data_IF_613388991509
#
_entry.id   IF_613388991509
#
_cell.length_a   1.000
_cell.length_b   1.000
_cell.length_c   1.000
_cell.angle_alpha   90.00
_cell.angle_beta   90.00
_cell.angle_gamma   90.00
#
_symmetry.space_group_name_H-M   'P 1'
#
loop_
_entity.id
_entity.type
_entity.pdbx_description
1 polymer ?
#
# COMPACT_ATOMS: atom_id res chain seq x y z
N UNK A 1 -50.21 -12.98 7.11
CA UNK A 1 -49.48 -13.56 6.88
C UNK A 1 -48.44 -12.53 6.38
N UNK A 2 -47.74 -11.90 7.26
CA UNK A 2 -46.17 -10.93 6.84
C UNK A 2 -45.70 -12.05 5.92
N UNK A 3 -45.32 -11.45 4.73
CA UNK A 3 -44.43 -11.98 3.39
C UNK A 3 -43.02 -11.47 4.38
N UNK A 4 -42.42 -12.30 4.30
CA UNK A 4 -40.91 -11.90 4.91
C UNK A 4 -39.75 -11.68 3.46
N UNK A 5 -40.38 -10.88 2.98
CA UNK A 5 -39.72 -10.55 1.37
C UNK A 5 -38.14 -10.44 2.03
N UNK A 6 -36.92 -11.20 2.00
CA UNK A 6 -36.03 -11.20 2.40
C UNK A 6 -35.56 -10.36 0.72
N UNK A 7 -35.31 -8.89 1.51
CA UNK A 7 -34.27 -8.17 0.79
C UNK A 7 -33.04 -8.28 0.25
N UNK A 8 -33.22 -8.72 -1.13
CA UNK A 8 -31.84 -8.97 -2.02
C UNK A 8 -30.88 -7.98 -1.96
N UNK A 9 -29.82 -8.05 -1.66
CA UNK A 9 -28.85 -6.82 -1.97
C UNK A 9 -28.33 -7.69 -2.98
N UNK A 10 -27.89 -6.74 -3.52
CA UNK A 10 -27.13 -6.63 -5.31
C UNK A 10 -25.39 -6.30 -4.77
N UNK A 11 -25.34 -5.70 -3.62
CA UNK A 11 -24.42 -5.14 -3.44
C UNK A 11 -23.81 -4.57 -2.12
N UNK A 12 -22.41 -4.44 -1.61
CA UNK A 12 -22.03 -4.02 -0.71
C UNK A 12 -23.02 -2.86 -0.34
N UNK A 13 -22.27 -1.92 -1.04
CA UNK A 13 -22.91 -0.56 -1.29
C UNK A 13 -24.31 -0.17 -1.46
N UNK A 14 -25.56 -1.24 -2.14
CA UNK A 14 -26.93 -1.13 -1.86
C UNK A 14 -27.35 -1.56 -0.27
N UNK A 15 -26.55 -2.52 0.28
CA UNK A 15 -26.53 -2.82 1.67
C UNK A 15 -26.50 -1.73 2.86
N UNK A 16 -25.42 -1.25 3.02
CA UNK A 16 -25.24 0.26 3.30
C UNK A 16 -26.03 1.17 3.14
N UNK A 17 -26.21 1.71 1.59
CA UNK A 17 -27.69 2.52 1.58
C UNK A 17 -28.62 2.49 1.87
N UNK A 18 -29.08 1.40 1.48
CA UNK A 18 -30.50 0.85 2.14
C UNK A 18 -30.40 0.57 3.85
N UNK A 19 -29.87 0.27 4.30
CA UNK A 19 -29.36 0.81 5.94
C UNK A 19 -29.70 2.46 6.82
N UNK A 20 -29.16 3.05 5.96
CA UNK A 20 -28.90 4.30 5.72
C UNK A 20 -27.78 4.82 6.49
N UNK A 21 -26.48 4.09 5.98
CA UNK A 21 -25.61 4.39 6.49
C UNK A 21 -24.46 5.32 5.60
N UNK A 22 -24.40 6.53 6.11
CA UNK A 22 -22.99 6.96 5.32
C UNK A 22 -21.20 6.30 5.02
N UNK A 23 -20.88 6.39 4.39
CA UNK A 23 -19.73 5.24 4.54
C UNK A 23 -18.24 5.86 3.64
N UNK A 24 -17.17 5.04 3.74
CA UNK A 24 -16.02 5.90 3.02
C UNK A 24 -15.58 4.39 2.61
N UNK A 25 -14.52 4.15 1.74
CA UNK A 25 -13.93 3.01 1.17
C UNK A 25 -12.48 3.19 0.91
N UNK A 26 -11.97 2.63 1.62
CA UNK A 26 -10.31 2.81 0.72
C UNK A 26 -9.66 1.53 0.38
N UNK A 27 -8.75 1.52 -0.34
CA UNK A 27 -7.73 0.35 -0.95
C UNK A 27 -6.60 0.21 0.59
N UNK A 28 -6.60 -1.01 0.75
CA UNK A 28 -5.54 -1.41 2.17
C UNK A 28 -4.52 -2.17 1.48
N UNK A 29 -5.06 -2.00 -0.05
CA UNK A 29 -3.49 -3.35 -0.78
C UNK A 29 -2.07 -3.08 -0.87
N UNK A 30 -1.88 -2.10 -2.02
CA UNK A 30 -0.53 -1.62 -2.32
C UNK A 30 -0.28 -0.59 -1.62
N UNK A 31 -1.14 0.59 -1.67
CA UNK A 31 -1.16 1.56 -0.58
C UNK A 31 -2.57 2.00 -0.01
N UNK A 32 -2.83 2.97 0.94
CA UNK A 32 -3.88 3.15 1.50
C UNK A 32 -4.32 4.52 0.77
N UNK A 33 -5.36 4.09 0.13
CA UNK A 33 -6.24 5.02 -0.79
C UNK A 33 -7.61 5.50 -0.62
N UNK A 34 -8.20 6.58 -1.02
CA UNK A 34 -9.54 6.37 -0.64
C UNK A 34 -9.78 6.35 -2.01
N UNK A 35 -11.24 5.14 -2.42
CA UNK A 35 -11.69 4.95 -3.59
C UNK A 35 -13.63 5.60 -3.43
N UNK A 36 -13.10 5.99 -4.45
CA UNK A 36 -15.49 6.95 -4.66
C UNK A 36 -15.72 5.84 -4.79
N UNK A 37 -17.01 6.80 -4.48
CA UNK A 37 -18.29 5.56 -3.87
C UNK A 37 -18.64 4.99 -5.51
N UNK A 38 -18.50 6.24 -6.39
CA UNK A 38 -19.03 5.85 -8.02
C UNK A 38 -17.90 4.84 -8.27
N UNK A 39 -17.08 4.86 -7.67
CA UNK A 39 -15.77 3.87 -8.64
C UNK A 39 -15.83 2.69 -8.18
N UNK A 40 -16.32 2.47 -6.66
CA UNK A 40 -16.52 1.16 -5.64
C UNK A 40 -17.95 0.68 -6.49
N UNK A 41 -19.00 1.21 -6.60
CA UNK A 41 -19.85 0.73 -7.47
C UNK A 41 -20.14 0.37 -8.83
N UNK A 42 -19.01 1.17 -9.56
CA UNK A 42 -18.76 0.72 -10.72
C UNK A 42 -17.59 -0.77 -10.64
N UNK A 43 -16.99 -0.93 -9.58
CA UNK A 43 -16.18 -2.10 -9.25
C UNK A 43 -17.21 -3.67 -9.03
N UNK A 44 -17.95 -3.11 -7.76
CA UNK A 44 -19.30 -4.10 -7.36
C UNK A 44 -19.96 -4.52 -8.76
N UNK A 45 -19.78 -3.53 -9.60
CA UNK A 45 -21.08 -3.96 -10.49
C UNK A 45 -20.53 -4.47 -12.07
N UNK A 46 -18.79 -4.94 -11.90
CA UNK A 46 -18.22 -5.35 -12.78
C UNK A 46 -18.33 -5.14 -13.81
N UNK A 47 -18.30 -3.13 -13.82
CA UNK A 47 -18.11 -2.17 -15.27
C UNK A 47 -16.44 -1.78 -15.30
N UNK A 48 -15.80 -1.98 -13.96
CA UNK A 48 -14.36 -1.30 -13.88
C UNK A 48 -14.11 -2.30 -12.81
N UNK A 49 -12.60 -2.83 -13.60
CA UNK A 49 -11.44 -3.66 -12.68
C UNK A 49 -10.80 -3.48 -11.30
N UNK A 50 -10.82 -3.74 -10.75
CA UNK A 50 -9.99 -3.55 -9.38
C UNK A 50 -8.78 -2.49 -9.55
N UNK A 51 -8.30 -1.22 -9.05
CA UNK A 51 -7.40 -0.56 -9.85
C UNK A 51 -5.99 -0.65 -9.31
N UNK A 52 -5.52 -1.82 -8.08
CA UNK A 52 -4.19 -1.93 -7.44
C UNK A 52 -4.28 -2.91 -6.72
N UNK A 53 -5.17 -3.93 -7.88
CA UNK A 53 -4.78 -5.58 -6.85
C UNK A 53 -3.22 -5.56 -6.30
N UNK A 54 -3.47 -6.23 -5.13
CA UNK A 54 -2.13 -7.10 -4.41
C UNK A 54 -2.59 -8.39 -4.15
N UNK A 55 -1.70 -9.59 -4.39
CA UNK A 55 -1.81 -10.33 -4.54
C UNK A 55 -3.22 -11.31 -5.13
N UNK A 56 -2.83 -10.69 -5.91
CA UNK A 56 -5.04 -11.64 -6.43
C UNK A 56 -6.01 -11.06 -5.67
N UNK A 57 -5.74 -9.98 -4.71
CA UNK A 57 -7.30 -9.93 -4.26
C UNK A 57 -7.35 -7.98 -4.27
N UNK A 58 -8.81 -8.07 -4.15
CA UNK A 58 -9.17 -6.60 -3.64
C UNK A 58 -8.53 -6.27 -1.92
N UNK A 59 -8.00 -5.12 -1.46
CA UNK A 59 -8.16 -5.29 -0.19
C UNK A 59 -9.00 -4.16 0.09
N UNK A 60 -9.66 -4.23 1.29
CA UNK A 60 -10.71 -3.04 0.93
C UNK A 60 -10.77 -2.83 3.18
N UNK A 61 -11.08 -1.58 3.05
CA UNK A 61 -11.35 -1.31 4.99
C UNK A 61 -12.70 -0.27 4.27
N UNK A 62 -13.84 -0.66 4.99
CA UNK A 62 -14.89 0.02 5.12
C UNK A 62 -15.32 0.67 6.34
N UNK A 63 -15.47 2.22 6.01
CA UNK A 63 -15.66 2.72 7.53
C UNK A 63 -17.06 3.26 7.41
N UNK A 64 -17.84 3.06 7.94
CA UNK A 64 -19.52 3.50 7.84
C UNK A 64 -19.80 3.89 9.31
N UNK A 65 -20.87 4.73 9.53
CA UNK A 65 -21.66 5.40 10.16
C UNK A 65 -23.21 5.71 9.78
N UNK A 66 -24.03 5.58 11.05
CA UNK A 66 -25.36 6.17 10.83
C UNK A 66 -25.29 7.86 12.16
N UNK A 67 -26.30 8.25 11.31
CA UNK A 67 -26.54 9.98 11.73
C UNK A 67 -24.75 10.85 11.48
N UNK A 68 -25.43 11.68 12.50
CA UNK A 68 -24.60 12.74 12.24
C UNK A 68 -23.62 11.98 13.23
N UNK A 69 -23.31 11.36 13.95
CA UNK A 69 -22.45 10.76 14.50
C UNK A 69 -21.45 9.73 14.47
N UNK A 70 -20.09 10.51 13.92
CA UNK A 70 -19.14 9.60 13.65
C UNK A 70 -18.06 9.23 14.46
N UNK A 71 -18.49 9.90 15.48
CA UNK A 71 -17.67 8.66 17.06
C UNK A 71 -18.22 7.27 17.24
N UNK A 72 -19.12 6.77 16.69
CA UNK A 72 -19.66 5.50 16.29
C UNK A 72 -19.00 4.89 15.46
N UNK A 73 -18.53 5.40 13.96
CA UNK A 73 -18.40 4.51 13.37
C UNK A 73 -17.74 3.32 13.45
N UNK A 74 -17.95 2.33 12.52
CA UNK A 74 -17.43 0.84 12.14
C UNK A 74 -16.84 0.76 11.29
N UNK A 75 -15.44 -0.25 11.23
CA UNK A 75 -14.46 -0.36 10.03
C UNK A 75 -14.53 -2.01 10.20
N UNK A 76 -14.84 -2.36 8.85
CA UNK A 76 -14.52 -3.62 8.49
C UNK A 76 -12.97 -3.68 7.54
N UNK A 77 -12.47 -4.57 7.43
CA UNK A 77 -11.40 -5.10 7.21
C UNK A 77 -11.53 -6.40 6.05
N UNK A 78 -11.76 -5.69 4.57
CA UNK A 78 -12.10 -7.08 3.62
C UNK A 78 -11.37 -7.34 2.75
N UNK A 79 -10.93 -8.56 1.93
CA UNK A 79 -10.25 -8.88 1.38
C UNK A 79 -10.89 -9.84 0.16
N UNK A 80 -11.16 -9.76 -0.66
CA UNK A 80 -11.55 -10.39 -1.67
C UNK A 80 -10.74 -10.93 -3.08
N UNK A 81 -11.24 -11.72 -3.97
CA UNK A 81 -10.44 -12.87 -4.63
C UNK A 81 -10.90 -11.78 -5.94
N UNK A 82 -9.79 -11.41 -6.89
CA UNK A 82 -10.12 -10.71 -8.17
C UNK A 82 -9.77 -12.25 -9.29
N UNK A 83 -10.64 -11.84 -10.72
CA UNK A 83 -10.06 -13.15 -11.56
C UNK A 83 -9.10 -12.12 -12.41
N UNK A 84 -8.24 -13.11 -13.60
CA UNK A 84 -7.40 -12.84 -14.20
C UNK A 84 -7.78 -11.50 -15.27
N UNK A 85 -8.62 -10.78 -15.21
CA UNK A 85 -8.90 -9.70 -16.14
C UNK A 85 -8.89 -8.55 -14.80
N UNK A 86 -8.93 -8.64 -13.04
CA UNK A 86 -8.69 -7.65 -12.24
C UNK A 86 -9.97 -7.12 -11.83
N UNK A 87 -11.36 -7.96 -12.07
CA UNK A 87 -12.91 -7.99 -11.55
C UNK A 87 -12.48 -8.68 -10.18
N UNK A 88 -13.78 -7.95 -9.15
CA UNK A 88 -14.11 -8.95 -8.00
C UNK A 88 -15.11 -10.41 -8.69
N UNK A 89 -14.33 -11.45 -7.82
CA UNK A 89 -15.13 -12.25 -8.02
C UNK A 89 -16.35 -12.40 -7.67
N UNK A 90 -17.45 -12.17 -8.22
CA UNK A 90 -18.84 -12.20 -8.02
C UNK A 90 -19.68 -13.15 -6.74
N UNK A 91 -19.10 -14.70 -6.77
CA UNK A 91 -19.36 -15.49 -5.82
C UNK A 91 -18.82 -15.36 -4.42
N UNK A 92 -17.98 -14.58 -4.26
CA UNK A 92 -17.00 -14.07 -2.98
C UNK A 92 -17.24 -13.35 -2.61
N UNK A 93 -18.52 -12.11 -2.89
CA UNK A 93 -19.01 -11.13 -2.60
C UNK A 93 -19.97 -11.76 -2.39
N UNK A 94 -21.31 -12.32 -3.22
CA UNK A 94 -22.57 -12.86 -2.80
C UNK A 94 -22.59 -13.42 -1.42
N UNK A 95 -21.58 -14.71 -1.32
CA UNK A 95 -21.15 -15.26 -0.29
C UNK A 95 -21.19 -14.52 0.91
N UNK A 96 -20.19 -13.40 0.89
CA UNK A 96 -20.24 -12.05 1.95
C UNK A 96 -21.62 -11.80 2.38
N UNK A 97 -22.35 -10.93 1.27
CA UNK A 97 -23.24 -10.48 1.26
C UNK A 97 -24.04 -11.39 2.27
N UNK A 98 -23.91 -12.88 1.71
CA UNK A 98 -25.43 -13.62 2.80
C UNK A 98 -24.99 -14.04 3.71
N UNK A 99 -23.38 -14.03 4.09
CA UNK A 99 -22.93 -14.21 5.59
C UNK A 99 -23.48 -13.25 6.40
N UNK A 100 -23.00 -11.71 6.02
CA UNK A 100 -23.79 -10.50 6.61
C UNK A 100 -25.48 -10.42 6.89
N UNK A 101 -26.01 -10.93 5.88
CA UNK A 101 -27.36 -10.84 6.36
C UNK A 101 -28.04 -11.81 7.33
N UNK A 102 -27.32 -12.82 7.21
CA UNK A 102 -27.78 -13.98 8.05
C UNK A 102 -27.54 -13.74 9.71
N UNK A 103 -25.66 -13.37 10.04
CA UNK A 103 -25.93 -12.37 11.15
C UNK A 103 -26.87 -11.21 11.82
N UNK A 104 -27.04 -10.27 10.91
CA UNK A 104 -27.93 -9.26 10.65
C UNK A 104 -29.38 -9.98 11.33
N UNK A 105 -29.85 -10.82 10.33
CA UNK A 105 -31.07 -11.57 10.84
C UNK A 105 -31.07 -12.17 11.69
N UNK A 106 -30.25 -12.92 12.53
CA UNK A 106 -30.51 -13.49 13.87
C UNK A 106 -30.38 -12.47 14.56
N UNK A 107 -29.78 -11.08 14.87
CA UNK A 107 -29.40 -10.28 16.26
C UNK A 107 -30.50 -9.39 16.04
N UNK A 108 -31.47 -9.03 14.92
CA UNK A 108 -32.76 -8.92 14.96
C UNK A 108 -34.00 -9.21 15.66
N UNK A 109 -33.56 -10.60 15.90
CA UNK A 109 -34.23 -11.43 16.61
C UNK A 109 -33.98 -11.33 17.98
N UNK A 110 -32.68 -11.29 18.24
CA UNK A 110 -32.01 -10.91 19.66
C UNK A 110 -31.82 -9.66 20.49
N UNK A 111 -33.04 -8.54 19.78
CA UNK A 111 -33.05 -7.33 20.39
C UNK A 111 -31.90 -6.92 21.21
N UNK A 112 -30.83 -6.80 20.99
CA UNK A 112 -29.68 -6.81 22.17
C UNK A 112 -28.31 -6.32 21.09
N UNK A 113 -27.98 -5.26 20.98
CA UNK A 113 -26.69 -4.68 20.77
C UNK A 113 -26.08 -4.69 19.35
N UNK A 114 -26.33 -3.80 18.57
CA UNK A 114 -24.87 -3.57 17.20
C UNK A 114 -23.86 -3.70 17.30
N UNK A 115 -23.21 -4.22 18.54
CA UNK A 115 -21.58 -4.43 18.45
C UNK A 115 -22.13 -5.71 18.20
N UNK A 116 -22.33 -6.76 18.84
CA UNK A 116 -22.28 -8.64 18.84
C UNK A 116 -22.42 -8.70 17.21
N UNK A 117 -22.74 -8.33 16.47
CA UNK A 117 -22.93 -8.29 14.99
C UNK A 117 -21.65 -7.80 13.72
N UNK A 118 -20.96 -7.12 14.75
CA UNK A 118 -20.01 -6.51 14.04
C UNK A 118 -18.51 -7.15 14.24
N UNK A 119 -18.87 -8.06 16.03
CA UNK A 119 -17.61 -8.60 16.21
C UNK A 119 -17.50 -9.97 15.80
N UNK A 120 -18.68 -10.80 15.24
CA UNK A 120 -18.61 -11.84 14.68
C UNK A 120 -18.20 -11.82 12.75
N UNK A 121 -18.49 -10.58 12.28
CA UNK A 121 -17.86 -10.26 10.91
C UNK A 121 -15.91 -10.68 10.99
N UNK A 122 -15.32 -10.34 12.05
CA UNK A 122 -13.92 -10.69 12.38
C UNK A 122 -13.58 -12.58 12.21
N UNK A 123 -14.62 -13.27 12.02
CA UNK A 123 -13.93 -14.40 11.70
C UNK A 123 -14.97 -15.11 10.32
N UNK A 124 -14.75 -13.80 9.71
CA UNK A 124 -15.16 -14.19 8.12
C UNK A 124 -14.01 -15.00 7.07
N UNK A 125 -14.62 -15.43 6.53
CA UNK A 125 -13.26 -15.95 5.36
C UNK A 125 -12.51 -14.56 5.00
N UNK A 126 -13.90 -13.88 4.65
CA UNK A 126 -12.87 -12.10 4.18
C UNK A 126 -12.66 -11.07 4.65
N UNK A 127 -12.58 -11.53 6.23
CA UNK A 127 -11.59 -10.27 7.10
C UNK A 127 -10.26 -10.65 7.05
N UNK A 128 -9.70 -9.53 7.02
CA UNK A 128 -8.33 -9.56 7.48
C UNK A 128 -7.89 -8.43 8.52
N UNK A 129 -6.62 -8.82 9.36
CA UNK A 129 -6.49 -7.87 10.57
C UNK A 129 -5.34 -7.27 9.78
N UNK A 130 -5.09 -5.57 9.59
CA UNK A 130 -4.05 -5.23 9.32
C UNK A 130 -2.69 -5.31 10.18
N UNK A 131 -1.85 -5.40 9.67
CA UNK A 131 -0.64 -4.86 10.66
C UNK A 131 -0.31 -3.69 11.12
N UNK A 132 0.15 -3.37 12.32
CA UNK A 132 0.22 -2.25 13.16
C UNK A 132 0.17 -0.73 12.41
N UNK A 133 1.22 -0.75 11.43
CA UNK A 133 1.65 0.62 10.68
C UNK A 133 0.41 0.80 9.57
N UNK A 134 0.05 -0.36 8.77
CA UNK A 134 -1.20 0.21 8.16
C UNK A 134 -2.33 0.46 8.94
N UNK A 135 -2.18 -0.23 10.30
CA UNK A 135 -3.71 0.01 10.33
C UNK A 135 -3.74 1.45 11.67
N UNK A 136 -2.41 2.11 11.70
CA UNK A 136 -2.57 3.29 12.28
C UNK A 136 -2.60 4.48 11.19
N UNK A 137 -1.82 4.01 10.26
CA UNK A 137 -2.08 5.04 8.67
C UNK A 137 -2.94 4.93 7.97
N UNK A 138 -3.88 3.99 8.30
CA UNK A 138 -5.14 3.96 7.89
C UNK A 138 -6.62 4.92 9.08
N UNK A 139 -5.93 4.28 10.26
CA UNK A 139 -6.90 5.62 11.20
C UNK A 139 -6.65 7.15 10.84
N UNK A 140 -5.46 7.42 11.01
CA UNK A 140 -4.76 8.72 10.78
C UNK A 140 -5.51 9.42 9.40
N UNK A 141 -5.78 8.68 8.36
CA UNK A 141 -6.24 9.41 7.03
C UNK A 141 -7.96 8.94 7.33
N UNK A 142 -8.12 8.01 7.98
CA UNK A 142 -10.20 7.90 7.84
C UNK A 142 -10.81 9.33 8.51
N UNK A 143 -9.63 9.65 9.87
CA UNK A 143 -9.54 10.41 11.19
C UNK A 143 -9.87 12.17 9.86
N UNK A 144 -8.70 12.15 9.13
CA UNK A 144 -8.24 13.66 8.63
C UNK A 144 -9.62 13.55 7.40
N UNK A 145 -10.13 12.59 7.01
CA UNK A 145 -11.40 12.35 6.06
C UNK A 145 -12.69 12.71 6.64
N UNK A 146 -12.88 12.73 7.86
CA UNK A 146 -13.46 12.78 8.71
C UNK A 146 -13.89 14.46 9.47
N UNK A 147 -12.90 15.15 9.07
CA UNK A 147 -12.33 16.28 9.55
C UNK A 147 -12.30 15.95 10.93
N UNK A 148 -11.76 15.31 11.70
CA UNK A 148 -11.54 15.07 13.32
C UNK A 148 -10.25 15.57 13.61
N UNK A 149 -9.94 15.47 14.70
CA UNK A 149 -8.83 16.11 15.36
C UNK A 149 -7.77 14.98 15.43
N UNK A 150 -5.86 15.32 15.00
CA UNK A 150 -5.41 13.80 15.36
C UNK A 150 -5.40 13.24 16.73
N UNK A 151 -4.93 12.22 17.14
CA UNK A 151 -4.67 11.29 17.98
C UNK A 151 -4.09 12.34 19.45
N UNK A 152 -4.03 12.06 20.56
CA UNK A 152 -3.14 12.89 21.57
C UNK A 152 -1.68 12.57 21.41
N UNK A 153 -1.86 11.47 20.67
CA UNK A 153 0.08 11.18 19.96
C UNK A 153 0.69 12.32 18.96
N UNK A 154 -0.19 12.79 18.39
CA UNK A 154 0.10 14.16 17.20
C UNK A 154 1.17 15.10 18.09
N UNK A 155 0.99 15.78 18.91
CA UNK A 155 1.84 16.95 19.26
C UNK A 155 3.42 16.58 19.56
N UNK A 156 2.90 15.43 20.31
CA UNK A 156 4.55 14.22 20.98
C UNK A 156 5.71 14.05 19.85
N UNK A 157 4.40 13.42 18.78
CA UNK A 157 5.61 13.37 17.42
C UNK A 157 5.96 14.95 16.89
N UNK A 158 5.19 15.55 17.08
CA UNK A 158 5.23 16.93 16.39
C UNK A 158 7.27 17.42 17.18
N UNK A 159 6.74 17.54 18.16
CA UNK A 159 8.10 17.46 19.50
C UNK A 159 9.26 16.94 19.42
N UNK A 160 9.19 15.88 18.64
CA UNK A 160 10.45 14.99 18.27
C UNK A 160 10.98 15.57 17.16
N UNK A 161 9.75 15.55 16.11
CA UNK A 161 10.86 16.06 14.80
C UNK A 161 11.19 17.38 14.57
N UNK A 162 10.57 18.17 15.69
CA UNK A 162 11.42 19.62 15.70
C UNK A 162 12.44 19.53 16.61
N UNK A 163 13.05 18.15 17.22
CA UNK A 163 14.18 18.55 18.32
C UNK A 163 14.55 18.58 19.18
N UNK A 164 13.19 19.05 19.68
CA UNK A 164 13.18 19.40 21.43
C UNK A 164 13.23 18.40 22.71
N UNK A 165 12.60 17.39 22.34
CA UNK A 165 12.74 16.27 23.07
C UNK A 165 13.68 15.35 22.65
N UNK A 166 14.62 15.54 21.86
CA UNK A 166 16.25 14.84 21.51
C UNK A 166 15.95 13.49 20.95
N UNK A 167 16.66 13.33 19.54
CA UNK A 167 16.18 12.01 18.84
C UNK A 167 16.66 11.11 19.00
N UNK A 168 17.51 10.59 19.91
CA UNK A 168 17.48 9.67 21.20
C UNK A 168 16.20 8.89 21.42
N UNK A 169 15.38 9.71 22.10
CA UNK A 169 13.86 9.45 22.58
C UNK A 169 12.65 8.64 21.55
N UNK A 170 13.36 8.43 20.45
CA UNK A 170 12.39 7.82 18.96
C UNK A 170 11.90 6.70 20.36
N UNK A 171 12.09 5.63 20.88
CA UNK A 171 11.16 4.76 21.13
C UNK A 171 10.12 5.24 22.42
N UNK A 172 10.27 6.19 22.25
CA UNK A 172 8.04 6.96 22.66
C UNK A 172 7.38 7.34 22.00
N UNK A 173 7.84 7.10 20.88
CA UNK A 173 6.81 7.26 19.79
C UNK A 173 6.08 6.51 19.02
N UNK A 174 5.16 7.14 19.49
CA UNK A 174 3.64 5.58 18.84
C UNK A 174 3.38 5.53 17.36
N UNK A 175 3.28 4.66 17.01
CA UNK A 175 2.82 4.23 15.37
C UNK A 175 1.31 5.20 14.63
N UNK A 176 0.61 5.56 15.84
CA UNK A 176 -0.37 6.24 15.72
C UNK A 176 0.53 8.27 15.36
N UNK A 177 0.72 8.05 16.28
CA UNK A 177 1.44 9.60 16.21
C UNK A 177 2.09 9.71 15.16
N UNK A 178 2.98 9.16 14.32
CA UNK A 178 3.72 8.85 13.03
C UNK A 178 2.71 8.79 11.98
N UNK A 179 1.58 8.85 12.15
CA UNK A 179 0.75 7.75 10.80
C UNK A 179 -0.25 9.47 11.30
N UNK A 180 -0.20 10.15 11.89
CA UNK A 180 -1.10 11.28 12.05
C UNK A 180 -0.65 12.42 11.76
N UNK A 181 0.84 12.34 12.15
CA UNK A 181 1.84 13.65 11.12
C UNK A 181 1.98 13.55 9.58
N UNK A 182 2.28 12.33 9.01
CA UNK A 182 1.98 11.55 8.14
C UNK A 182 0.89 12.10 7.08
N UNK A 183 -0.74 12.06 7.80
CA UNK A 183 -1.60 11.70 6.97
C UNK A 183 -1.79 13.45 7.18
N UNK A 184 -1.16 14.55 7.54
CA UNK A 184 -1.32 15.43 7.76
C UNK A 184 -0.13 16.44 7.37
N UNK A 185 0.74 16.03 6.54
CA UNK A 185 1.49 16.69 5.65
C UNK A 185 1.57 17.93 5.58
N UNK A 186 0.36 18.44 4.74
CA UNK A 186 0.01 19.95 4.29
C UNK A 186 -0.08 20.81 5.41
N UNK A 187 -0.78 20.57 6.78
CA UNK A 187 -1.22 20.86 7.65
C UNK A 187 0.29 21.44 8.63
N UNK A 188 0.25 23.01 9.50
CA UNK A 188 1.21 22.88 10.51
C UNK A 188 2.42 22.87 10.08
N UNK A 189 2.91 23.40 8.94
CA UNK A 189 4.50 22.97 8.23
C UNK A 189 5.26 21.16 8.99
N UNK A 190 4.45 20.40 8.60
CA UNK A 190 4.90 19.11 9.37
C UNK A 190 5.90 18.46 8.52
N UNK A 191 5.65 18.67 6.83
CA UNK A 191 6.18 18.20 5.87
C UNK A 191 7.91 19.17 5.85
N UNK A 192 7.70 20.10 6.39
CA UNK A 192 8.95 20.85 6.61
C UNK A 192 9.77 20.51 7.84
N UNK A 193 8.88 19.99 9.39
CA UNK A 193 9.90 19.49 10.55
C UNK A 193 10.13 17.75 9.97
N UNK A 194 9.26 17.35 9.19
CA UNK A 194 9.72 16.07 8.94
C UNK A 194 11.40 16.11 7.98
N UNK A 195 11.03 16.75 6.76
CA UNK A 195 12.23 17.62 6.33
C UNK A 195 13.35 17.43 6.89
N UNK A 196 13.59 18.05 7.89
CA UNK A 196 14.23 18.75 8.87
C UNK A 196 14.90 17.53 9.36
N UNK A 197 14.36 16.70 10.27
CA UNK A 197 14.34 15.50 11.33
C UNK A 197 14.87 14.22 10.20
N UNK A 198 14.55 14.03 8.82
CA UNK A 198 14.81 12.86 8.20
C UNK A 198 16.83 12.66 7.79
N UNK A 199 17.45 13.49 8.02
CA UNK A 199 18.47 13.69 8.03
C UNK A 199 19.65 13.83 9.39
N UNK A 200 18.68 13.69 10.57
CA UNK A 200 19.32 13.78 11.51
C UNK A 200 18.90 12.80 12.77
N UNK A 201 17.56 12.13 12.17
CA UNK A 201 16.86 10.94 13.47
C UNK A 201 17.73 9.73 13.39
N UNK A 202 17.40 8.92 13.96
CA UNK A 202 18.05 7.45 13.78
C UNK A 202 17.32 6.45 12.64
N UNK A 203 17.86 5.45 12.46
CA UNK A 203 17.06 4.77 11.40
C UNK A 203 15.92 4.21 11.65
N UNK A 204 15.78 3.27 12.84
CA UNK A 204 14.41 2.93 13.35
C UNK A 204 13.16 3.89 13.38
N UNK A 205 12.94 5.07 13.73
CA UNK A 205 12.42 5.95 13.12
C UNK A 205 11.70 6.31 11.93
N UNK A 206 13.25 6.11 11.09
CA UNK A 206 13.23 6.64 9.65
C UNK A 206 12.43 5.57 9.02
N UNK A 207 12.54 4.54 9.18
CA UNK A 207 11.74 3.30 8.82
C UNK A 207 10.33 3.64 9.00
N UNK A 208 10.11 3.66 10.39
CA UNK A 208 9.04 3.73 10.40
C UNK A 208 8.04 5.00 9.43
N UNK A 209 8.57 6.43 9.79
CA UNK A 209 7.90 7.33 8.87
C UNK A 209 7.90 6.64 7.35
N UNK A 210 8.75 6.13 6.48
CA UNK A 210 8.76 5.83 5.21
C UNK A 210 7.98 4.29 5.28
N UNK A 211 7.56 4.13 6.36
CA UNK A 211 6.50 2.73 5.90
C UNK A 211 4.87 3.57 5.82
N UNK A 212 4.72 4.52 6.79
CA UNK A 212 3.78 5.93 6.24
C UNK A 212 3.52 6.81 5.34
N UNK A 213 4.66 7.29 5.19
CA UNK A 213 5.16 8.19 3.84
C UNK A 213 4.60 7.47 2.63
N UNK A 214 5.11 6.14 2.27
CA UNK A 214 4.31 5.36 0.88
C UNK A 214 2.76 5.18 0.92
N UNK A 215 2.04 5.76 1.56
CA UNK A 215 0.86 6.06 1.62
C UNK A 215 0.15 7.68 1.30
N UNK A 216 0.96 8.38 1.22
CA UNK A 216 0.68 9.77 0.75
C UNK A 216 1.69 10.54 -0.27
N UNK A 217 1.83 11.68 -1.07
CA UNK A 217 2.55 12.22 -1.82
C UNK A 217 3.38 13.90 -1.15
N UNK A 218 4.56 12.88 -0.34
CA UNK A 218 5.53 14.09 -0.12
C UNK A 218 5.95 15.33 -1.21
N UNK A 219 5.85 16.25 -1.01
CA UNK A 219 6.26 17.53 -1.70
C UNK A 219 7.55 18.54 -1.47
N UNK A 220 7.90 19.21 -2.63
CA UNK A 220 8.75 20.35 -1.74
C UNK A 220 10.11 19.72 -0.72
N UNK A 221 10.75 20.34 -0.23
CA UNK A 221 11.94 20.51 1.11
C UNK A 221 11.95 18.54 1.13
N UNK A 222 10.35 17.96 1.95
CA UNK A 222 10.32 16.78 2.39
C UNK A 222 10.93 15.42 0.96
N UNK A 223 10.18 15.75 0.07
CA UNK A 223 10.99 15.37 -1.36
C UNK A 223 12.12 15.04 -1.54
N UNK A 224 13.01 15.98 -1.26
CA UNK A 224 14.32 16.65 -1.95
C UNK A 224 15.41 16.05 -0.77
N UNK A 225 14.44 16.47 0.92
CA UNK A 225 15.50 15.54 1.99
C UNK A 225 14.93 14.01 1.84
N UNK A 226 14.24 12.92 1.12
CA UNK A 226 14.36 12.01 0.56
C UNK A 226 14.91 11.44 0.30
N UNK A 227 15.34 12.18 -1.12
CA UNK A 227 16.06 12.19 -2.12
C UNK A 227 17.72 12.20 -1.81
N UNK A 228 17.66 12.99 -0.68
CA UNK A 228 19.27 13.46 -0.63
C UNK A 228 19.50 12.20 0.43
N UNK A 229 18.98 11.56 1.36
CA UNK A 229 18.93 10.96 2.21
C UNK A 229 19.47 9.56 1.22
N UNK A 230 18.59 9.21 0.25
CA UNK A 230 18.84 8.01 -0.15
C UNK A 230 19.91 8.07 -1.15
N UNK A 231 20.18 9.23 -1.99
CA UNK A 231 21.45 9.08 -2.31
C UNK A 231 22.58 9.15 -1.00
N UNK A 232 22.82 9.86 0.35
CA UNK A 232 23.85 9.56 0.96
C UNK A 232 24.11 7.86 1.18
N UNK A 233 22.65 7.06 1.61
CA UNK A 233 22.79 5.48 1.81
C UNK A 233 23.66 4.98 0.66
N UNK A 234 23.15 5.43 -0.52
CA UNK A 234 24.12 4.96 -2.09
C UNK A 234 25.59 4.77 -2.07
N UNK A 235 25.96 5.86 -1.28
CA UNK A 235 27.43 6.44 -2.11
C UNK A 235 28.18 5.63 -1.05
N UNK A 236 27.38 5.51 0.77
CA UNK A 236 28.13 4.54 1.68
C UNK A 236 28.01 3.20 1.56
N UNK A 237 27.21 2.95 0.62
CA UNK A 237 26.84 1.44 0.26
C UNK A 237 28.05 0.95 -0.79
N UNK A 238 28.73 1.42 -1.32
CA UNK A 238 29.57 0.98 -2.33
C UNK A 238 31.12 0.36 -1.68
N UNK A 239 30.88 -1.44 -1.36
CA UNK A 239 32.05 -2.07 -0.62
C UNK A 239 33.22 -2.07 -1.81
N UNK A 240 34.66 -1.99 -0.97
CA UNK A 240 35.48 -2.20 -1.61
C UNK A 240 35.47 -3.60 -2.52
N UNK A 241 36.04 -3.84 -3.88
CA UNK A 241 36.28 -5.13 -4.66
C UNK A 241 36.59 -6.33 -3.99
N UNK A 242 36.75 -6.28 -2.70
CA UNK A 242 37.65 -7.41 -1.87
C UNK A 242 36.91 -7.72 -0.85
N UNK A 243 35.48 -8.32 -1.03
CA UNK A 243 34.88 -9.09 0.43
C UNK A 243 34.46 -10.63 -0.07
N UNK A 244 35.27 -11.17 1.20
CA UNK A 244 35.10 -12.65 1.17
C UNK A 244 33.14 -12.94 1.68
N UNK A 245 32.83 -13.64 1.34
CA UNK A 245 31.09 -14.04 1.71
C UNK A 245 31.47 -14.03 2.98
N UNK A 246 30.42 -14.09 3.86
CA UNK A 246 29.95 -13.47 5.08
C UNK A 246 30.87 -12.41 6.04
N UNK A 247 31.05 -11.93 5.74
CA UNK A 247 32.25 -10.38 6.49
C UNK A 247 30.87 -9.76 7.07
N UNK A 248 31.30 -8.64 7.54
CA UNK A 248 30.16 -7.25 8.44
C UNK A 248 30.31 -6.21 6.92
N UNK A 249 30.94 -6.59 5.80
CA UNK A 249 30.32 -5.75 4.94
C UNK A 249 29.42 -6.08 4.19
N UNK A 250 29.17 -7.43 3.98
CA UNK A 250 28.07 -8.29 4.03
C UNK A 250 26.24 -7.64 4.65
N UNK A 251 26.83 -7.60 5.55
CA UNK A 251 25.62 -7.50 6.82
C UNK A 251 25.52 -6.00 6.28
N UNK A 252 26.08 -4.94 6.46
CA UNK A 252 26.13 -3.64 6.34
C UNK A 252 25.71 -3.39 4.76
N UNK A 253 25.92 -3.79 3.53
CA UNK A 253 25.72 -3.90 2.41
C UNK A 253 24.02 -4.21 2.36
N UNK A 254 23.29 -5.56 3.20
CA UNK A 254 22.12 -5.82 3.03
C UNK A 254 21.27 -4.76 4.11
N UNK A 255 21.40 -4.31 4.88
CA UNK A 255 21.33 -3.22 5.78
C UNK A 255 20.95 -2.03 4.80
N UNK A 256 21.98 -1.33 4.16
CA UNK A 256 21.97 -0.30 3.40
C UNK A 256 20.58 -0.41 2.01
N UNK A 257 20.88 -1.46 1.12
CA UNK A 257 19.78 -1.90 0.54
C UNK A 257 18.43 -2.33 0.91
N UNK A 258 18.31 -2.77 2.48
CA UNK A 258 16.73 -2.43 2.66
C UNK A 258 16.64 -0.94 3.23
N UNK A 259 17.15 0.15 3.81
CA UNK A 259 16.80 1.42 4.08
C UNK A 259 16.59 1.99 2.54
N UNK A 260 17.03 1.67 1.03
CA UNK A 260 17.00 2.39 0.28
C UNK A 260 15.78 1.84 -0.35
N UNK A 261 15.26 0.44 -0.19
CA UNK A 261 14.12 0.10 -0.60
C UNK A 261 12.68 0.64 -0.18
N UNK A 262 13.00 0.78 1.47
CA UNK A 262 12.03 1.99 2.40
C UNK A 262 12.15 3.39 1.70
N UNK A 263 13.22 3.84 1.98
CA UNK A 263 13.22 5.36 1.05
C UNK A 263 12.19 5.78 0.01
N UNK A 264 12.67 4.49 -1.21
CA UNK A 264 12.12 4.39 -2.49
C UNK A 264 10.72 4.45 -1.97
N UNK A 265 10.25 3.59 -1.49
CA UNK A 265 8.35 3.12 -1.06
C UNK A 265 8.44 4.13 -0.26
N UNK A 266 8.62 5.54 0.62
CA UNK A 266 8.57 6.94 0.74
C UNK A 266 8.47 7.45 -0.39
N UNK A 267 9.06 7.64 -1.26
CA UNK A 267 9.35 8.39 -2.71
C UNK A 267 8.38 8.01 -3.15
N UNK A 268 7.85 6.98 -3.78
CA UNK A 268 6.59 6.23 -4.33
C UNK A 268 5.64 7.22 -4.77
N UNK A 269 5.07 8.21 -4.41
CA UNK A 269 3.89 9.30 -4.08
C UNK A 269 4.73 10.52 -4.32
N UNK A 270 5.96 11.07 -4.45
CA UNK A 270 6.62 11.78 -4.30
C UNK A 270 6.22 13.04 -5.89
N UNK A 271 6.33 14.26 -5.10
CA UNK A 271 5.75 15.34 -6.67
C UNK A 271 7.04 16.03 -6.67
N UNK A 272 7.53 16.50 -7.51
CA UNK A 272 7.04 16.12 -8.92
C UNK A 272 7.30 14.92 -9.73
N UNK A 273 7.14 14.65 -10.63
CA UNK A 273 7.03 12.83 -10.92
C UNK A 273 8.49 12.69 -11.97
N UNK A 274 8.57 13.88 -12.34
CA UNK A 274 10.05 13.84 -13.57
C UNK A 274 11.29 13.40 -12.22
N UNK A 275 11.36 14.37 -11.34
CA UNK A 275 11.71 14.12 -10.04
C UNK A 275 12.42 12.42 -9.56
N UNK A 276 10.68 12.19 -8.98
CA UNK A 276 10.96 10.94 -8.71
C UNK A 276 11.02 9.26 -9.72
N UNK A 277 10.95 10.28 -11.27
CA UNK A 277 11.34 9.07 -12.54
C UNK A 277 12.98 9.04 -12.75
N UNK A 278 13.88 10.48 -12.58
CA UNK A 278 14.88 10.52 -12.37
C UNK A 278 15.57 9.64 -11.56
N UNK A 279 15.37 9.71 -10.21
CA UNK A 279 15.69 8.95 -9.07
C UNK A 279 15.57 7.12 -8.75
N UNK A 280 14.60 6.81 -9.88
CA UNK A 280 13.74 5.53 -10.40
C UNK A 280 14.91 4.82 -11.40
N UNK A 281 15.51 5.67 -12.18
CA UNK A 281 16.08 5.41 -13.25
C UNK A 281 17.68 5.02 -12.35
N UNK A 282 18.10 6.54 -12.09
CA UNK A 282 19.55 6.35 -11.14
C UNK A 282 19.44 4.82 -10.37
N UNK A 283 18.78 4.17 -9.40
CA UNK A 283 18.64 3.32 -8.71
C UNK A 283 18.27 2.22 -9.14
N UNK A 284 17.57 1.91 -10.52
CA UNK A 284 17.83 0.65 -11.37
C UNK A 284 18.95 0.83 -12.36
N UNK A 285 19.95 1.46 -12.02
CA UNK A 285 21.69 1.34 -12.60
C UNK A 285 22.04 -0.07 -11.61
N UNK A 286 22.36 -0.81 -12.32
CA UNK A 286 23.77 -1.78 -11.11
C UNK A 286 24.24 -0.76 -9.83
N UNK A 287 24.98 -1.82 -8.86
CA UNK A 287 24.69 -2.63 -8.17
C UNK A 287 23.06 -2.44 -7.88
N UNK A 288 22.95 -1.44 -7.93
CA UNK A 288 21.10 -1.39 -6.70
C UNK A 288 20.28 -2.51 -7.52
N UNK A 289 19.91 -1.98 -8.58
CA UNK A 289 18.78 -2.31 -9.33
C UNK A 289 18.75 -3.73 -9.26
N UNK A 290 20.14 -4.39 -9.02
CA UNK A 290 19.85 -6.04 -9.11
C UNK A 290 19.29 -6.56 -7.52
N UNK A 291 19.02 -5.60 -6.95
CA UNK A 291 18.28 -6.25 -5.55
C UNK A 291 17.59 -6.19 -5.34
N UNK A 292 16.92 -7.61 -4.59
CA UNK A 292 15.39 -8.34 -4.98
C UNK A 292 14.12 -7.30 -4.29
N UNK A 293 14.92 -6.52 -2.87
CA UNK A 293 14.27 -5.79 -2.52
C UNK A 293 13.50 -4.51 -3.16
N UNK A 294 14.95 -3.52 -3.30
CA UNK A 294 14.54 -2.82 -4.57
C UNK A 294 13.48 -2.96 -5.27
N UNK A 295 13.57 -4.07 -6.09
CA UNK A 295 12.65 -4.16 -7.01
C UNK A 295 11.23 -4.71 -6.72
N UNK A 296 11.35 -5.37 -5.31
CA UNK A 296 9.98 -5.55 -4.36
C UNK A 296 9.32 -4.21 -4.19
N UNK A 297 10.49 -3.05 -3.59
CA UNK A 297 9.59 -1.60 -3.58
C UNK A 297 9.36 -1.19 -4.20
N UNK A 298 9.74 -1.49 -6.00
CA UNK A 298 9.25 -0.60 -7.07
C UNK A 298 7.91 -1.62 -7.34
N UNK A 299 8.14 -2.65 -7.85
CA UNK A 299 6.54 -3.48 -7.86
C UNK A 299 5.49 -3.56 -7.37
N UNK A 300 5.88 -3.18 -5.60
CA UNK A 300 4.54 -3.24 -4.72
C UNK A 300 4.23 -1.89 -4.48
N UNK A 301 5.02 -0.38 -4.93
CA UNK A 301 4.85 0.66 -4.32
C UNK A 301 4.85 1.79 -5.25
N UNK A 302 5.62 1.61 -6.35
CA UNK A 302 6.09 2.33 -7.08
C UNK A 302 5.77 1.81 -8.16
N UNK A 303 4.66 1.12 -8.86
CA UNK A 303 4.25 0.54 -9.89
C UNK A 303 3.67 1.21 -11.11
N UNK A 304 3.40 2.41 -10.55
CA UNK A 304 2.78 3.54 -11.45
C UNK A 304 3.70 4.06 -12.41
N UNK A 305 5.24 4.27 -11.87
CA UNK A 305 6.29 4.82 -12.81
C UNK A 305 6.45 3.29 -13.40
N UNK A 306 6.08 2.49 -13.75
CA UNK A 306 6.37 1.42 -14.78
C UNK A 306 5.86 1.40 -15.86
N UNK A 307 4.57 2.66 -16.11
CA UNK A 307 4.19 3.18 -16.84
C UNK A 307 5.03 4.18 -17.75
N UNK A 308 6.23 4.60 -17.42
CA UNK A 308 7.04 4.74 -17.80
C UNK A 308 8.33 4.05 -19.01
N UNK A 309 8.71 3.78 -19.98
CA UNK A 309 8.95 3.17 -21.12
C UNK A 309 10.14 2.77 -20.12
N UNK A 310 10.84 3.70 -20.60
CA UNK A 310 12.57 3.78 -19.73
C UNK A 310 12.78 3.16 -18.41
N UNK A 311 11.80 3.61 -17.33
CA UNK A 311 11.87 3.12 -16.28
C UNK A 311 11.23 1.60 -16.27
N UNK A 312 10.28 1.05 -17.01
CA UNK A 312 9.53 -0.46 -17.60
C UNK A 312 10.83 -1.30 -17.94
N UNK A 313 11.48 -0.70 -18.86
CA UNK A 313 12.75 -1.12 -19.61
C UNK A 313 14.28 -1.78 -18.84
N UNK A 314 14.36 -0.83 -17.85
CA UNK A 314 15.25 -1.20 -17.13
C UNK A 314 14.90 -1.91 -15.92
N UNK A 315 13.85 -1.94 -15.31
CA UNK A 315 12.90 -2.82 -14.47
C UNK A 315 13.37 -4.11 -14.63
N UNK A 316 12.32 -4.17 -15.93
CA UNK A 316 12.44 -6.10 -16.89
C UNK A 316 14.00 -6.39 -16.70
N UNK A 317 14.61 -5.70 -17.12
CA UNK A 317 16.28 -6.16 -17.33
C UNK A 317 16.79 -6.41 -15.91
N UNK A 318 16.79 -5.93 -15.03
CA UNK A 318 16.83 -6.42 -13.88
C UNK A 318 16.15 -7.49 -13.39
N UNK A 319 15.18 -7.68 -13.38
CA UNK A 319 14.23 -8.62 -12.84
C UNK A 319 14.42 -9.75 -13.35
N UNK A 320 14.71 -10.03 -14.90
CA UNK A 320 15.56 -10.64 -15.83
C UNK A 320 17.28 -11.45 -15.19
N UNK A 321 17.34 -11.05 -14.48
CA UNK A 321 18.76 -11.14 -13.65
C UNK A 321 18.26 -12.53 -12.29
N UNK A 322 17.25 -11.92 -11.70
CA UNK A 322 16.68 -12.91 -10.82
C UNK A 322 16.30 -14.34 -10.77
N UNK A 323 16.16 -15.11 -9.92
CA UNK A 323 15.89 -16.04 -10.10
C UNK A 323 14.40 -16.51 -10.32
N UNK A 324 14.12 -18.17 -10.98
CA UNK A 324 13.06 -17.67 -11.59
C UNK A 324 11.53 -17.59 -10.61
N UNK A 325 12.00 -18.03 -9.35
CA UNK A 325 10.37 -18.00 -8.43
C UNK A 325 10.83 -16.43 -8.31
N UNK A 326 11.18 -16.09 -8.13
CA UNK A 326 11.13 -13.97 -7.96
C UNK A 326 10.74 -14.05 -9.01
N UNK A 327 11.12 -13.87 -10.09
CA UNK A 327 10.58 -13.27 -11.70
C UNK A 327 9.27 -13.25 -11.61
N UNK A 328 8.55 -14.69 -11.31
CA UNK A 328 7.23 -15.27 -11.07
C UNK A 328 6.25 -14.80 -10.81
N UNK A 329 6.81 -14.35 -9.71
CA UNK A 329 6.12 -13.66 -8.42
C UNK A 329 5.73 -12.08 -8.36
N UNK A 330 6.37 -11.66 -8.97
CA UNK A 330 6.74 -10.31 -9.08
C UNK A 330 6.16 -9.54 -10.14
N UNK A 331 6.16 -10.39 -11.37
CA UNK A 331 5.76 -9.90 -12.91
C UNK A 331 3.93 -10.83 -12.92
N UNK A 332 3.76 -12.11 -12.04
CA UNK A 332 2.11 -11.95 -11.82
C UNK A 332 1.32 -11.28 -11.10
N UNK A 333 2.33 -10.89 -10.06
CA UNK A 333 1.36 -9.80 -9.24
C UNK A 333 1.23 -8.26 -10.28
N UNK A 334 2.14 -8.04 -10.62
CA UNK A 334 2.19 -6.37 -11.88
C UNK A 334 1.21 -7.04 -12.88
N UNK A 335 1.08 -8.03 -13.25
CA UNK A 335 0.53 -8.09 -14.42
C UNK A 335 -1.32 -8.33 -14.04
N UNK A 336 -2.10 -8.14 -12.58
CA UNK A 336 -3.36 -7.81 -12.53
C UNK A 336 -3.24 -6.98 -12.33
N UNK A 337 -2.40 -5.72 -12.33
CA UNK A 337 -2.81 -4.33 -12.56
C UNK A 337 -3.31 -4.52 -13.97
N UNK A 338 -4.38 -3.39 -14.31
CA UNK A 338 -4.62 -3.00 -15.08
C UNK A 338 -3.98 -2.21 -15.74
N UNK A 339 -4.18 -2.43 -17.21
CA UNK A 339 -2.87 -2.18 -18.77
C UNK A 339 -1.94 -2.54 -18.37
N UNK A 340 -1.27 -2.79 -17.40
CA UNK A 340 0.40 -3.54 -16.85
C UNK A 340 0.57 -4.67 -17.73
N UNK A 341 -0.27 -5.40 -17.70
CA UNK A 341 0.02 -7.00 -18.69
C UNK A 341 0.55 -6.68 -20.24
N UNK A 342 -0.11 -5.59 -20.55
CA UNK A 342 0.16 -5.12 -22.24
C UNK A 342 1.34 -4.63 -22.27
N UNK A 343 1.57 -3.87 -21.54
CA UNK A 343 2.92 -2.63 -21.44
C UNK A 343 4.02 -3.74 -21.32
N UNK A 344 3.89 -4.94 -20.20
CA UNK A 344 4.99 -5.67 -19.50
C UNK A 344 5.09 -6.50 -20.54
N UNK A 345 4.06 -7.51 -21.25
CA UNK A 345 4.20 -8.25 -22.75
C UNK A 345 4.96 -7.55 -23.55
N UNK A 346 4.13 -6.42 -24.04
CA UNK A 346 5.03 -5.52 -25.36
C UNK A 346 5.94 -5.55 -25.25
N UNK A 347 6.92 -5.17 -24.23
CA UNK A 347 8.46 -4.61 -24.05
C UNK A 347 9.23 -6.13 -23.84
N UNK A 348 8.65 -7.25 -23.27
CA UNK A 348 9.03 -8.50 -23.29
C UNK A 348 9.58 -9.58 -24.20
N UNK A 349 8.46 -8.90 -25.14
CA UNK A 349 8.31 -9.93 -26.77
C UNK A 349 9.01 -8.95 -27.50
N UNK A 350 9.69 -8.05 -27.34
CA UNK A 350 10.52 -7.34 -28.47
C UNK A 350 11.78 -8.12 -28.75
N UNK A 351 12.20 -8.32 -30.41
CA UNK A 351 12.96 -8.81 -30.88
C UNK A 351 14.65 -8.42 -30.28
N UNK A 352 14.73 -7.80 -29.79
CA UNK A 352 16.15 -7.09 -29.07
C UNK A 352 16.53 -7.65 -27.37
N UNK A 353 15.33 -8.32 -27.39
CA UNK A 353 15.68 -9.01 -25.88
C UNK A 353 16.90 -10.00 -25.16
N UNK A 354 17.09 -9.75 -24.69
CA UNK A 354 18.30 -11.49 -24.01
C UNK A 354 17.74 -12.27 -24.02
N UNK A 355 18.86 -13.28 -24.05
CA UNK A 355 18.15 -15.01 -23.97
C UNK A 355 17.58 -15.24 -22.88
N UNK A 356 18.18 -14.64 -22.11
CA UNK A 356 17.94 -15.15 -20.32
C UNK A 356 16.64 -14.58 -20.11
N UNK A 357 16.03 -13.42 -19.99
CA UNK A 357 14.64 -12.73 -20.26
C UNK A 357 13.68 -13.69 -20.88
N UNK A 358 14.14 -14.00 -22.40
CA UNK A 358 13.33 -14.88 -23.34
C UNK A 358 12.57 -16.38 -23.01
N UNK A 359 13.75 -16.79 -22.19
CA UNK A 359 14.04 -18.23 -21.43
C UNK A 359 13.07 -18.04 -20.08
N UNK A 360 13.23 -16.79 -19.31
CA UNK A 360 12.38 -16.93 -18.02
C UNK A 360 10.52 -16.40 -18.32
N UNK A 361 10.47 -15.71 -19.38
CA UNK A 361 9.51 -15.28 -20.36
C UNK A 361 8.69 -17.05 -20.66
N UNK A 362 9.33 -17.65 -21.06
CA UNK A 362 8.95 -19.18 -21.70
C UNK A 362 8.52 -19.74 -20.59
N UNK A 363 9.30 -20.02 -19.55
CA UNK A 363 8.75 -20.49 -18.39
C UNK A 363 7.71 -20.20 -17.54
N UNK A 364 7.55 -18.87 -17.58
CA UNK A 364 6.67 -18.24 -16.94
C UNK A 364 5.13 -18.82 -17.30
N UNK A 365 5.34 -18.35 -19.26
CA UNK A 365 4.39 -18.66 -19.72
C UNK A 365 3.31 -20.27 -19.80
N UNK A 366 4.79 -21.02 -19.80
CA UNK A 366 4.44 -21.85 -19.45
C UNK A 366 3.72 -22.79 -17.98
N UNK A 367 3.62 -21.84 -17.56
CA UNK A 367 3.22 -22.21 -15.70
C UNK A 367 1.89 -21.48 -15.45
N UNK A 368 1.42 -20.63 -16.19
CA UNK A 368 0.24 -20.28 -16.36
C UNK A 368 -0.74 -21.05 -17.28
N UNK A 369 -0.37 -21.58 -18.12
CA UNK A 369 -1.35 -22.36 -19.45
C UNK A 369 -1.41 -23.82 -18.15
#
# INVERSE_FOLDING_TARGET
MAQNSTEKFDSITHFLQTGGFHYRIFDMGRKISRISDKVFESIEGQKQAYPAPFQKKAWLALLFWRDKKQSEAVIWFLQFPIDELGFLKQEARDAFLIDLLEQTGKNIQAKQQGKAALDELKESPFAFKPNPDRLAMFHALAIKELDQRPSQYYQHTRDYLSGDTGYEQWQFLGLQGIADVVARLGEESNDELLAKAINVMPEAPLVSFCSALENVKPKGSLANALIEKLKSVNTEGTPPHFCTAGSSAELEANSNNQLVAMLLRALSGAEPEDLRRGILLDVLAPPLGEDIEVLAAISGRAWNDLRNQPIRQAFIVNLAAQNQRAFDAILSDLMMIPDMRGLLLGDMKKDDQSAGLVNKLNKFLKAIV
#
